data_IF_262203238448
#
_entry.id   IF_262203238448
#
_cell.length_a   1.000
_cell.length_b   1.000
_cell.length_c   1.000
_cell.angle_alpha   90.00
_cell.angle_beta   90.00
_cell.angle_gamma   90.00
#
_symmetry.space_group_name_H-M   'P 1'
#
loop_
_entity.id
_entity.type
_entity.pdbx_description
1 polymer ?
#
# COMPACT_ATOMS: atom_id res chain seq x y z
N UNK A 1 30.76 2.92 15.93
CA UNK A 1 30.91 3.59 17.55
C UNK A 1 29.05 4.47 17.00
N UNK A 2 28.39 3.73 15.95
CA UNK A 2 27.13 4.91 15.56
C UNK A 2 25.88 3.77 15.66
N UNK A 3 25.45 3.10 16.64
CA UNK A 3 24.39 1.91 16.12
C UNK A 3 23.33 2.50 17.80
N UNK A 4 23.74 3.08 18.89
CA UNK A 4 22.62 3.33 19.93
C UNK A 4 21.87 4.46 19.89
N UNK A 5 22.20 5.29 18.75
CA UNK A 5 21.30 6.50 18.34
C UNK A 5 20.33 6.06 17.53
N UNK A 6 20.59 5.14 16.33
CA UNK A 6 19.65 4.49 15.36
C UNK A 6 18.29 3.94 16.04
N UNK A 7 18.53 2.97 17.28
CA UNK A 7 17.89 1.80 17.43
C UNK A 7 16.86 2.76 18.25
N UNK A 8 17.28 3.91 18.95
CA UNK A 8 15.98 4.34 20.02
C UNK A 8 15.24 5.39 19.31
N UNK A 9 15.60 5.83 17.78
CA UNK A 9 14.67 6.44 17.10
C UNK A 9 13.86 5.78 16.63
N UNK A 10 14.09 4.39 16.01
CA UNK A 10 13.08 3.23 15.54
C UNK A 10 12.04 2.92 17.08
N UNK A 11 12.52 2.90 17.94
CA UNK A 11 11.82 2.99 19.25
C UNK A 11 10.84 3.90 19.32
N UNK A 12 11.13 5.21 18.80
CA UNK A 12 10.07 6.30 18.86
C UNK A 12 9.46 6.36 17.41
N UNK A 13 9.66 5.74 16.46
CA UNK A 13 8.62 5.74 15.55
C UNK A 13 9.60 6.88 13.94
N UNK A 14 10.70 6.41 14.28
CA UNK A 14 11.48 7.70 13.24
C UNK A 14 11.41 6.70 11.85
N UNK A 15 11.73 7.11 10.76
CA UNK A 15 12.51 6.43 10.06
C UNK A 15 13.90 6.70 8.90
N UNK A 16 14.33 5.69 8.42
CA UNK A 16 15.56 5.86 8.20
C UNK A 16 15.61 6.09 6.35
N UNK A 17 16.80 6.95 6.00
CA UNK A 17 17.02 7.75 4.88
C UNK A 17 18.23 6.13 4.52
N UNK A 18 18.03 5.52 3.58
CA UNK A 18 19.25 4.14 2.98
C UNK A 18 20.00 4.88 1.63
N UNK A 19 19.30 6.39 1.05
CA UNK A 19 20.40 6.38 -0.29
C UNK A 19 19.84 7.86 -0.53
N UNK A 20 20.78 8.86 -1.31
CA UNK A 20 20.24 10.34 -1.67
C UNK A 20 21.12 11.03 -1.00
N UNK A 21 21.18 11.77 -0.86
CA UNK A 21 21.17 13.32 -0.08
C UNK A 21 19.90 14.12 -0.04
N UNK A 22 18.88 14.05 0.79
CA UNK A 22 17.58 15.21 0.53
C UNK A 22 17.98 16.01 1.17
N UNK A 23 17.49 17.19 0.95
CA UNK A 23 17.29 18.47 1.07
C UNK A 23 16.65 18.24 2.65
N UNK A 24 16.93 19.36 3.65
CA UNK A 24 15.79 19.28 4.39
C UNK A 24 14.58 19.77 4.38
N UNK A 25 13.66 20.21 3.37
CA UNK A 25 12.63 20.39 2.74
C UNK A 25 11.74 19.37 2.71
N UNK A 26 13.02 18.48 1.98
CA UNK A 26 12.04 17.27 1.22
C UNK A 26 11.77 16.37 2.55
N UNK A 27 12.77 16.41 3.63
CA UNK A 27 12.64 15.27 4.85
C UNK A 27 11.35 16.24 5.74
N UNK A 28 11.66 17.17 6.03
CA UNK A 28 10.23 17.78 6.34
C UNK A 28 9.06 17.94 5.60
N UNK A 29 9.12 17.72 4.52
CA UNK A 29 7.92 17.49 3.29
C UNK A 29 7.10 15.96 4.17
N UNK A 30 8.51 14.95 3.60
CA UNK A 30 7.98 13.38 3.78
C UNK A 30 7.71 13.05 5.15
N UNK A 31 8.37 13.51 6.37
CA UNK A 31 7.70 13.73 7.49
C UNK A 31 6.62 13.76 7.85
N UNK A 32 6.04 14.95 7.29
CA UNK A 32 4.45 15.98 7.91
C UNK A 32 3.70 14.60 6.77
N UNK A 33 3.75 13.77 5.72
CA UNK A 33 3.31 13.13 5.20
C UNK A 33 3.33 11.42 5.28
N UNK A 34 4.11 11.35 6.38
CA UNK A 34 4.10 10.15 7.08
C UNK A 34 3.66 9.89 8.40
N UNK A 35 3.40 11.63 8.69
CA UNK A 35 2.68 12.17 10.47
C UNK A 35 1.18 12.12 10.48
N UNK A 36 0.88 12.83 9.00
CA UNK A 36 -0.77 12.58 8.01
C UNK A 36 -1.35 11.50 8.15
N UNK A 37 -0.05 10.23 7.52
CA UNK A 37 -0.77 9.16 7.87
C UNK A 37 -1.02 8.56 8.98
N UNK A 38 -0.13 8.73 9.82
CA UNK A 38 -0.24 7.60 10.83
C UNK A 38 -1.34 8.42 12.15
N UNK A 39 -1.52 9.99 11.72
CA UNK A 39 -2.94 10.47 12.20
C UNK A 39 -3.86 10.13 12.13
N UNK A 40 -4.34 9.50 10.50
CA UNK A 40 -5.84 8.93 10.55
C UNK A 40 -6.23 7.89 11.09
N UNK A 41 -7.72 7.88 11.12
CA UNK A 41 -8.36 7.07 11.98
C UNK A 41 -8.29 5.87 10.75
N UNK A 42 -7.91 4.86 11.48
CA UNK A 42 -8.08 3.24 11.14
C UNK A 42 -9.55 3.15 10.39
N UNK A 43 -9.52 3.21 8.99
CA UNK A 43 -10.20 3.15 8.23
C UNK A 43 -11.31 2.22 8.66
N UNK A 44 -12.34 2.17 8.87
CA UNK A 44 -13.85 1.02 9.28
C UNK A 44 -12.72 -0.07 8.46
N UNK A 45 -12.53 -1.26 9.17
CA UNK A 45 -12.59 -1.96 8.28
C UNK A 45 -13.75 -2.74 7.76
N UNK A 46 -14.17 -2.37 5.98
CA UNK A 46 -15.34 -2.48 5.95
C UNK A 46 -15.59 -4.11 6.11
N UNK A 47 -17.16 -4.21 7.34
CA UNK A 47 -17.79 -5.68 7.84
C UNK A 47 -17.51 -6.80 6.49
N UNK A 48 -16.95 -7.79 7.31
CA UNK A 48 -17.04 -9.24 6.26
C UNK A 48 -18.50 -9.01 5.86
N UNK A 49 -18.85 -8.77 4.24
CA UNK A 49 -19.94 -8.36 3.75
C UNK A 49 -20.39 -10.01 3.51
N UNK A 50 -21.86 -10.89 4.06
CA UNK A 50 -21.94 -12.09 3.57
C UNK A 50 -22.19 -11.93 1.75
N UNK A 51 -21.66 -12.87 0.96
CA UNK A 51 -21.63 -12.95 -0.19
C UNK A 51 -23.36 -12.90 -0.82
N UNK A 52 -22.93 -11.80 -2.10
CA UNK A 52 -24.36 -11.56 -2.37
C UNK A 52 -25.41 -12.36 -3.71
N UNK A 53 -25.80 -12.40 -4.01
CA UNK A 53 -26.78 -13.46 -4.74
C UNK A 53 -25.58 -13.57 -6.21
N UNK A 54 -24.84 -12.70 -6.83
CA UNK A 54 -24.06 -12.95 -7.60
C UNK A 54 -23.09 -13.56 -7.54
N UNK A 55 -22.26 -13.29 -6.50
CA UNK A 55 -21.13 -14.38 -5.75
C UNK A 55 -21.31 -15.43 -5.47
N UNK A 56 -22.76 -15.68 -4.99
CA UNK A 56 -22.59 -17.06 -4.64
C UNK A 56 -23.34 -17.91 -5.84
N UNK A 57 -23.79 -17.44 -7.11
CA UNK A 57 -24.03 -18.06 -8.45
C UNK A 57 -22.64 -17.93 -9.00
N UNK A 58 -21.52 -17.37 -8.91
CA UNK A 58 -20.53 -17.73 -9.75
C UNK A 58 -20.09 -19.05 -9.45
N UNK A 59 -19.48 -19.41 -11.02
CA UNK A 59 -19.02 -20.70 -11.36
C UNK A 59 -17.54 -20.05 -11.50
N UNK A 60 -16.75 -21.15 -10.59
CA UNK A 60 -15.31 -21.47 -11.06
C UNK A 60 -15.07 -21.37 -12.28
N UNK A 61 -14.10 -20.71 -13.05
CA UNK A 61 -13.19 -21.11 -14.21
C UNK A 61 -12.90 -22.55 -14.54
N UNK A 62 -13.51 -23.34 -15.34
CA UNK A 62 -13.06 -24.48 -14.97
C UNK A 62 -11.79 -25.34 -16.03
N UNK A 63 -11.17 -24.42 -16.48
CA UNK A 63 -10.02 -24.48 -17.25
C UNK A 63 -8.99 -23.36 -17.56
N UNK A 64 -7.86 -23.27 -17.83
CA UNK A 64 -6.81 -22.34 -18.27
C UNK A 64 -7.77 -21.81 -19.24
N UNK A 65 -8.02 -20.16 -18.93
CA UNK A 65 -8.26 -19.28 -19.88
C UNK A 65 -7.26 -18.54 -20.86
N UNK A 66 -6.45 -19.28 -21.80
CA UNK A 66 -5.66 -18.90 -22.72
C UNK A 66 -6.16 -17.47 -23.67
N UNK A 67 -5.07 -16.09 -23.02
CA UNK A 67 -5.70 -15.50 -24.09
C UNK A 67 -5.26 -15.50 -25.54
N UNK A 68 -6.34 -14.98 -25.82
CA UNK A 68 -6.05 -14.99 -27.13
C UNK A 68 -4.69 -13.90 -28.01
N UNK A 69 -4.46 -14.38 -29.25
CA UNK A 69 -3.28 -12.87 -29.64
C UNK A 69 -4.28 -11.52 -29.81
N UNK A 70 -3.33 -10.86 -29.03
CA UNK A 70 -4.59 -8.82 -28.83
C UNK A 70 -5.26 -9.02 -28.13
N UNK A 71 -5.92 -9.64 -27.78
CA UNK A 71 -7.19 -9.89 -27.07
C UNK A 71 -7.90 -9.07 -25.79
N UNK A 72 -7.02 -8.69 -24.91
CA UNK A 72 -7.46 -8.67 -23.29
C UNK A 72 -6.91 -7.02 -24.08
N UNK A 73 -6.93 -6.16 -24.59
CA UNK A 73 -6.71 -4.81 -24.34
C UNK A 73 -8.15 -4.33 -25.37
N UNK A 74 -9.08 -4.26 -24.38
CA UNK A 74 -10.40 -3.87 -24.18
C UNK A 74 -10.72 -2.52 -23.63
N UNK A 75 -10.05 -1.69 -23.51
CA UNK A 75 -10.31 -0.35 -23.34
C UNK A 75 -9.40 0.72 -23.97
N UNK A 76 -9.61 1.51 -25.14
CA UNK A 76 -9.08 3.05 -25.41
C UNK A 76 -10.24 4.07 -25.49
N UNK A 77 -10.60 4.63 -24.79
CA UNK A 77 -11.30 5.99 -24.47
C UNK A 77 -11.75 5.65 -23.08
#
# INVERSE_FOLDING_TARGET
>A
MSDARGSADAALGGFRVLGGSPTEEELAAATAVIAALAAQPAAEQPARRAPDAWQRSQRGVRGTLVPGPGRWRGFSG
#
